data_IF_588177655669
#
_entry.id   IF_588177655669
#
_cell.length_a   1.000
_cell.length_b   1.000
_cell.length_c   1.000
_cell.angle_alpha   90.00
_cell.angle_beta   90.00
_cell.angle_gamma   90.00
#
_symmetry.space_group_name_H-M   'P 1'
#
loop_
_entity.id
_entity.type
_entity.pdbx_description
1 polymer ?
#
# COMPACT_ATOMS: atom_id res chain seq x y z
N UNK A 1 -15.53 11.52 17.68
CA UNK A 1 -14.29 12.18 18.25
C UNK A 1 -14.54 13.84 16.76
N UNK A 2 -14.15 12.87 15.95
CA UNK A 2 -13.61 14.19 14.74
C UNK A 2 -15.24 15.23 15.06
N UNK A 3 -16.29 14.69 14.73
CA UNK A 3 -17.41 15.74 15.15
C UNK A 3 -17.73 16.57 16.51
N UNK A 4 -16.65 15.98 17.52
CA UNK A 4 -16.38 16.95 18.61
C UNK A 4 -15.66 17.79 18.15
N UNK A 5 -14.01 17.69 17.59
CA UNK A 5 -13.68 18.91 17.37
C UNK A 5 -14.09 19.59 16.22
N UNK A 6 -14.88 19.33 15.76
CA UNK A 6 -15.73 20.02 14.16
C UNK A 6 -16.82 21.02 15.36
N UNK A 7 -17.67 20.37 16.10
CA UNK A 7 -18.44 21.59 17.09
C UNK A 7 -17.66 22.34 18.05
N UNK A 8 -16.00 21.81 17.97
CA UNK A 8 -15.28 23.49 18.97
C UNK A 8 -15.08 24.46 17.63
N UNK A 9 -14.98 24.55 16.37
CA UNK A 9 -14.28 24.95 15.70
C UNK A 9 -15.93 25.69 14.80
N UNK A 10 -17.30 25.03 15.42
CA UNK A 10 -18.48 26.32 14.78
C UNK A 10 -18.26 27.17 15.85
N UNK A 11 -19.33 28.28 14.86
CA UNK A 11 -19.59 29.52 15.44
C UNK A 11 -20.22 29.23 16.66
N UNK A 12 -19.99 30.30 17.96
CA UNK A 12 -20.47 30.23 19.27
C UNK A 12 -22.44 30.56 19.26
N UNK A 13 -22.43 31.23 18.24
CA UNK A 13 -23.89 31.27 18.09
C UNK A 13 -24.48 30.34 17.87
N UNK A 14 -23.87 29.13 16.85
CA UNK A 14 -24.95 27.88 16.75
C UNK A 14 -24.71 26.91 17.70
N UNK A 15 -23.54 26.70 18.22
CA UNK A 15 -22.94 25.47 19.43
C UNK A 15 -24.09 26.23 20.71
N UNK A 16 -24.34 26.98 21.08
CA UNK A 16 -25.27 27.33 21.75
C UNK A 16 -26.80 27.00 22.18
N UNK A 17 -27.10 26.38 20.87
CA UNK A 17 -28.26 26.13 20.01
C UNK A 17 -28.57 24.86 20.43
N UNK A 18 -27.42 23.98 20.90
CA UNK A 18 -27.78 22.96 21.05
C UNK A 18 -27.44 22.44 22.38
N UNK A 19 -28.44 22.12 22.97
CA UNK A 19 -28.86 21.54 24.10
C UNK A 19 -27.86 20.36 24.92
N UNK A 20 -27.44 20.75 26.05
CA UNK A 20 -26.46 19.99 27.41
C UNK A 20 -24.62 19.69 26.18
N UNK A 21 -25.07 20.68 25.10
CA UNK A 21 -23.54 20.45 24.52
C UNK A 21 -22.32 21.11 25.44
N UNK A 22 -21.59 20.06 26.02
CA UNK A 22 -20.02 20.64 26.92
C UNK A 22 -19.05 20.57 25.55
N UNK A 23 -18.36 21.81 25.84
CA UNK A 23 -17.00 22.00 25.15
C UNK A 23 -15.80 21.72 25.75
N UNK A 24 -15.53 21.31 26.52
CA UNK A 24 -14.45 21.72 27.66
C UNK A 24 -12.84 22.07 27.65
N UNK A 25 -12.51 21.51 26.10
CA UNK A 25 -11.32 21.40 25.45
C UNK A 25 -11.16 22.97 24.80
N UNK A 26 -11.72 23.96 24.50
CA UNK A 26 -11.22 25.09 23.72
C UNK A 26 -10.13 25.44 23.97
N UNK A 27 -9.15 25.45 24.97
CA UNK A 27 -7.67 25.95 24.87
C UNK A 27 -6.98 25.25 23.86
N UNK A 28 -7.02 23.68 24.39
CA UNK A 28 -6.37 22.44 23.68
C UNK A 28 -6.70 22.80 22.32
N UNK A 29 -7.93 22.81 21.86
CA UNK A 29 -8.28 23.46 20.34
C UNK A 29 -8.26 24.54 19.50
N UNK A 30 -7.60 25.26 20.37
CA UNK A 30 -7.03 27.03 19.50
C UNK A 30 -6.10 26.60 19.37
N UNK A 31 -4.78 25.78 19.83
CA UNK A 31 -3.58 25.23 19.67
C UNK A 31 -3.50 24.79 18.37
N UNK A 32 -4.26 23.93 18.08
CA UNK A 32 -4.29 22.93 16.97
C UNK A 32 -4.00 23.37 15.47
N UNK A 33 -3.07 23.02 14.47
CA UNK A 33 -2.77 23.65 13.53
C UNK A 33 -4.16 23.78 12.62
N UNK A 34 -3.66 24.97 12.19
CA UNK A 34 -4.50 25.38 11.14
C UNK A 34 -4.64 24.48 10.12
N UNK A 35 -6.21 24.65 9.22
CA UNK A 35 -6.59 23.46 8.02
C UNK A 35 -5.35 23.84 6.57
N UNK A 36 -5.17 25.51 6.29
CA UNK A 36 -4.34 25.48 5.19
C UNK A 36 -2.22 25.08 5.86
N UNK A 37 -2.02 24.53 6.96
CA UNK A 37 -0.92 23.99 7.50
C UNK A 37 -0.78 22.76 7.27
N UNK A 38 -2.07 22.21 6.82
CA UNK A 38 -1.80 20.67 6.75
C UNK A 38 -1.49 20.17 5.14
N UNK A 39 -0.98 19.26 5.47
CA UNK A 39 -0.26 18.34 4.31
C UNK A 39 -0.08 16.86 4.39
N UNK A 40 -1.16 16.22 4.78
CA UNK A 40 -1.46 15.46 4.49
C UNK A 40 -2.35 14.93 2.70
N UNK A 41 -2.14 13.68 2.15
CA UNK A 41 -1.88 14.19 0.64
C UNK A 41 -3.90 14.25 0.49
N UNK A 42 -4.65 14.43 1.89
CA UNK A 42 -5.99 14.73 0.86
C UNK A 42 -6.44 15.89 1.02
N UNK A 43 -5.18 17.63 1.82
CA UNK A 43 -4.84 18.56 1.21
C UNK A 43 -4.34 18.63 0.01
N UNK A 44 -3.75 17.30 -0.58
CA UNK A 44 -3.37 18.24 -2.22
C UNK A 44 -4.23 18.41 -3.21
N UNK A 45 -4.02 19.75 -3.68
CA UNK A 45 -4.29 19.49 -4.95
C UNK A 45 -4.61 18.39 -6.20
N UNK A 46 -5.97 18.90 -6.79
CA UNK A 46 -5.65 17.96 -8.01
C UNK A 46 -4.54 17.56 -8.83
N UNK A 47 -3.62 18.62 -9.33
CA UNK A 47 -2.37 18.65 -9.70
C UNK A 47 -1.46 18.10 -8.95
N UNK A 48 -1.36 18.36 -7.76
CA UNK A 48 -0.73 17.47 -6.92
C UNK A 48 -1.12 16.04 -6.93
N UNK A 49 -2.04 15.92 -6.97
CA UNK A 49 -2.40 14.32 -6.45
C UNK A 49 -2.41 13.65 -7.73
N UNK A 50 -2.01 13.96 -8.71
CA UNK A 50 -1.43 13.57 -10.15
C UNK A 50 -0.04 13.07 -10.14
N UNK A 51 1.04 14.10 -9.10
CA UNK A 51 2.48 13.50 -8.99
C UNK A 51 2.48 12.18 -8.07
N UNK A 52 1.20 11.52 -7.80
CA UNK A 52 0.94 10.37 -7.07
C UNK A 52 1.15 9.31 -7.84
N UNK A 53 0.49 9.45 -9.31
CA UNK A 53 -0.15 8.72 -10.08
C UNK A 53 1.37 7.24 -10.55
N UNK A 54 0.65 6.08 -10.52
CA UNK A 54 0.92 4.92 -10.80
C UNK A 54 1.93 4.65 -9.38
N UNK A 55 1.60 5.02 -7.70
CA UNK A 55 2.28 4.35 -7.19
C UNK A 55 0.68 4.00 -6.02
N UNK A 56 0.86 3.23 -5.19
CA UNK A 56 0.31 2.88 -4.11
C UNK A 56 -0.82 3.84 -3.69
N UNK A 57 0.20 4.82 -3.13
CA UNK A 57 -0.25 6.47 -1.87
C UNK A 57 -1.39 7.45 -3.38
N UNK A 58 -1.55 7.03 -4.51
CA UNK A 58 -2.51 7.64 -5.06
C UNK A 58 -3.81 6.60 -4.84
N UNK A 59 -4.10 5.42 -4.73
CA UNK A 59 -5.47 4.73 -4.13
C UNK A 59 -5.74 5.02 -3.32
N UNK A 60 -4.24 4.64 -2.05
CA UNK A 60 -4.58 5.12 -0.81
C UNK A 60 -5.17 6.30 -0.80
N UNK A 61 -4.85 7.41 -0.85
CA UNK A 61 -5.95 8.83 -1.10
C UNK A 61 -6.83 8.75 -1.37
N UNK A 62 -7.12 8.46 -2.31
CA UNK A 62 -8.97 8.11 -2.79
C UNK A 62 -9.66 7.46 -1.98
N UNK A 63 -9.37 6.23 -1.50
CA UNK A 63 -9.87 5.54 -0.50
C UNK A 63 -10.00 6.03 0.38
N UNK A 64 -9.03 6.58 1.05
CA UNK A 64 -8.92 7.14 2.29
C UNK A 64 -10.42 8.49 2.39
N UNK A 65 -10.25 9.30 1.41
CA UNK A 65 -11.07 10.23 1.11
C UNK A 65 -12.58 9.69 1.09
N UNK A 66 -12.82 8.36 -0.23
CA UNK A 66 -14.12 8.73 -0.14
C UNK A 66 -14.71 8.01 0.98
N UNK A 67 -13.85 7.11 2.58
CA UNK A 67 -13.88 6.21 3.94
C UNK A 67 -14.50 7.83 4.82
N UNK A 68 -13.86 8.64 4.08
CA UNK A 68 -13.94 9.85 5.20
C UNK A 68 -15.22 10.70 5.19
N UNK A 69 -15.43 10.69 3.71
CA UNK A 69 -16.61 11.47 3.13
C UNK A 69 -18.09 10.33 2.97
N UNK A 70 -17.61 9.43 3.27
CA UNK A 70 -19.25 8.12 3.27
C UNK A 70 -19.39 8.38 4.98
N UNK A 71 -18.15 8.19 6.15
CA UNK A 71 -18.36 8.73 7.60
C UNK A 71 -18.85 9.96 7.97
N UNK A 72 -18.40 11.03 7.08
CA UNK A 72 -19.13 12.39 7.31
C UNK A 72 -20.71 12.60 6.72
N UNK A 73 -21.11 11.77 5.72
CA UNK A 73 -22.28 11.83 4.93
C UNK A 73 -23.06 11.25 6.18
N UNK A 74 -23.09 10.21 6.79
CA UNK A 74 -23.34 9.24 7.70
C UNK A 74 -23.79 10.32 9.31
N UNK A 75 -22.84 11.06 9.66
CA UNK A 75 -22.93 12.00 10.90
C UNK A 75 -23.80 12.85 10.43
N UNK A 76 -23.63 13.57 9.20
CA UNK A 76 -24.22 14.98 8.80
C UNK A 76 -25.84 14.32 8.80
N UNK A 77 -26.32 12.81 8.20
CA UNK A 77 -27.72 12.50 8.30
C UNK A 77 -28.23 12.31 9.76
N UNK A 78 -27.46 12.31 10.80
CA UNK A 78 -27.67 11.56 12.07
C UNK A 78 -27.89 13.26 12.67
N UNK A 79 -27.41 13.81 12.08
CA UNK A 79 -27.73 15.49 12.94
C UNK A 79 -28.70 16.27 12.81
N UNK A 80 -29.62 16.60 13.50
CA UNK A 80 -30.67 16.93 13.82
C UNK A 80 -31.30 18.30 13.36
N UNK A 81 -30.03 18.69 14.13
CA UNK A 81 -30.18 20.29 14.01
C UNK A 81 -29.66 20.87 12.67
N UNK A 82 -30.54 21.81 12.10
CA UNK A 82 -30.36 22.29 10.41
C UNK A 82 -29.32 23.25 10.13
N UNK A 83 -28.82 23.95 11.24
CA UNK A 83 -27.62 25.10 11.15
C UNK A 83 -26.56 24.61 11.88
N UNK A 84 -26.50 23.33 12.13
CA UNK A 84 -25.49 22.78 12.90
C UNK A 84 -24.96 21.72 11.94
N UNK A 85 -25.63 21.36 10.76
CA UNK A 85 -25.52 20.79 9.60
C UNK A 85 -25.06 21.34 8.50
N UNK A 86 -25.46 22.60 8.48
CA UNK A 86 -25.00 23.41 7.26
C UNK A 86 -23.46 23.67 7.42
N UNK A 87 -23.15 24.17 8.54
CA UNK A 87 -21.15 24.28 8.72
C UNK A 87 -20.66 22.76 9.33
N UNK A 88 -21.30 21.87 9.02
CA UNK A 88 -20.40 21.06 9.15
C UNK A 88 -20.02 20.46 8.12
N UNK A 89 -19.31 20.70 7.47
CA UNK A 89 -18.57 20.74 6.09
C UNK A 89 -17.76 19.95 5.72
N UNK A 90 -17.66 19.40 4.83
CA UNK A 90 -16.12 18.29 4.94
C UNK A 90 -15.38 18.49 5.33
N UNK A 91 -14.70 19.84 4.44
CA UNK A 91 -13.69 20.53 4.48
C UNK A 91 -13.24 20.38 6.37
N UNK A 92 -13.95 21.26 7.27
CA UNK A 92 -14.18 20.70 8.72
C UNK A 92 -13.78 19.11 8.83
N UNK A 93 -14.90 18.44 8.78
CA UNK A 93 -14.35 16.95 9.07
C UNK A 93 -12.98 16.34 8.72
N UNK A 94 -12.64 16.82 7.77
CA UNK A 94 -11.31 16.20 6.87
C UNK A 94 -10.11 16.91 7.86
N UNK A 95 -10.31 18.37 8.36
CA UNK A 95 -9.43 18.55 9.10
C UNK A 95 -9.59 17.55 11.03
N UNK A 96 -10.60 17.66 11.28
CA UNK A 96 -10.91 16.75 12.14
C UNK A 96 -10.08 15.47 12.73
N UNK A 97 -10.68 14.71 11.71
CA UNK A 97 -9.97 13.35 11.46
C UNK A 97 -8.41 13.39 11.04
N UNK A 98 -8.21 14.57 10.12
CA UNK A 98 -6.66 15.04 10.01
C UNK A 98 -5.79 14.91 11.28
N UNK A 99 -6.50 15.98 12.53
CA UNK A 99 -6.03 16.14 13.63
C UNK A 99 -6.17 14.87 14.39
N UNK A 100 -6.92 13.95 14.66
CA UNK A 100 -7.28 12.98 15.79
C UNK A 100 -5.92 11.94 14.82
N UNK A 101 -6.17 11.80 13.39
CA UNK A 101 -5.01 11.06 13.18
C UNK A 101 -3.17 11.87 13.65
N UNK A 102 -2.90 12.88 13.53
CA UNK A 102 -1.83 13.54 14.01
C UNK A 102 -1.55 13.55 15.85
N UNK A 103 -1.04 12.68 15.90
CA UNK A 103 -0.31 12.61 17.40
C UNK A 103 0.73 13.98 17.21
N UNK A 104 0.92 14.46 17.97
CA UNK A 104 1.80 15.60 18.17
C UNK A 104 2.59 16.25 19.18
N UNK A 105 3.71 16.82 19.74
CA UNK A 105 4.66 16.66 20.15
C UNK A 105 3.99 17.84 21.57
N UNK A 106 4.88 17.81 22.61
CA UNK A 106 5.24 18.55 23.90
C UNK A 106 6.44 19.49 23.95
N UNK A 107 6.21 20.44 24.59
CA UNK A 107 7.42 20.85 24.61
C UNK A 107 8.00 21.40 25.70
N UNK A 108 9.65 21.53 25.83
CA UNK A 108 10.76 21.82 26.99
C UNK A 108 11.65 22.82 26.90
N UNK A 109 12.08 23.59 27.49
CA UNK A 109 12.91 24.59 27.21
C UNK A 109 14.26 24.26 26.30
N UNK A 110 14.78 25.00 25.10
CA UNK A 110 16.17 24.79 24.50
C UNK A 110 16.44 24.57 23.20
N UNK A 111 15.69 23.04 23.46
CA UNK A 111 16.33 21.85 21.88
C UNK A 111 15.01 21.25 21.55
N UNK A 112 14.67 21.03 20.77
CA UNK A 112 13.45 20.30 19.59
C UNK A 112 13.30 18.69 20.49
N UNK A 113 12.58 18.48 20.88
CA UNK A 113 12.35 16.70 21.44
C UNK A 113 11.51 16.04 20.78
N UNK A 114 12.54 15.21 20.06
CA UNK A 114 11.59 14.46 19.24
C UNK A 114 10.73 13.20 19.82
N UNK A 115 9.89 12.52 19.18
CA UNK A 115 9.27 10.97 19.68
C UNK A 115 9.34 10.16 18.51
N UNK A 116 9.37 8.88 18.88
CA UNK A 116 9.54 7.74 17.67
C UNK A 116 7.93 7.38 17.38
N UNK A 117 7.85 7.90 16.24
CA UNK A 117 6.67 7.50 15.42
C UNK A 117 6.21 5.60 15.22
N UNK A 118 7.35 4.76 16.05
CA UNK A 118 7.45 3.82 15.36
C UNK A 118 7.81 3.45 14.27
N UNK A 119 8.13 2.15 13.64
CA UNK A 119 8.52 2.00 12.44
C UNK A 119 7.45 1.83 11.11
N UNK A 120 7.21 3.26 10.58
CA UNK A 120 6.36 3.57 9.50
C UNK A 120 7.01 4.08 8.09
N UNK A 121 6.28 3.21 7.60
CA UNK A 121 6.76 3.89 5.96
C UNK A 121 6.62 5.32 5.64
N UNK A 122 7.43 5.85 4.13
CA UNK A 122 7.25 7.09 3.89
C UNK A 122 5.42 6.92 3.36
N UNK A 123 5.35 6.13 2.99
CA UNK A 123 3.53 6.15 2.13
C UNK A 123 2.94 5.53 3.60
N UNK A 124 3.11 5.78 4.80
CA UNK A 124 2.13 5.58 5.56
C UNK A 124 2.91 7.34 6.68
N UNK A 125 3.56 7.81 6.40
CA UNK A 125 3.97 8.65 7.06
C UNK A 125 3.26 10.43 6.19
N UNK A 126 3.34 9.96 4.96
CA UNK A 126 3.12 10.82 3.83
C UNK A 126 1.25 10.83 4.15
N UNK A 127 0.98 9.65 4.02
CA UNK A 127 -0.89 9.73 3.95
C UNK A 127 -1.28 10.31 5.12
N UNK A 128 -0.79 9.52 6.61
CA UNK A 128 -1.38 10.04 7.73
C UNK A 128 -1.17 11.11 8.40
N UNK A 129 0.26 11.63 8.09
CA UNK A 129 0.90 13.18 9.16
C UNK A 129 1.76 14.04 8.51
N UNK A 130 1.62 13.63 6.77
CA UNK A 130 1.45 14.63 5.81
C UNK A 130 3.43 15.42 5.88
N UNK A 131 3.96 13.95 6.41
CA UNK A 131 5.54 14.14 5.48
C UNK A 131 6.38 13.15 5.53
N UNK A 132 7.48 13.43 5.01
CA UNK A 132 8.26 11.89 4.65
C UNK A 132 9.85 11.83 4.59
N UNK A 133 10.67 10.67 5.20
CA UNK A 133 11.67 11.39 5.49
C UNK A 133 12.37 11.18 4.45
N UNK A 134 13.82 11.43 4.28
CA UNK A 134 14.64 11.35 2.75
C UNK A 134 15.22 9.87 3.02
N UNK A 135 15.61 9.57 4.01
CA UNK A 135 16.50 8.10 4.55
C UNK A 135 15.72 7.12 5.51
N UNK A 136 14.95 7.18 5.51
CA UNK A 136 13.77 6.09 5.89
C UNK A 136 14.11 4.92 6.57
N UNK A 137 14.67 4.15 7.46
CA UNK A 137 14.96 3.07 8.21
C UNK A 137 13.85 1.63 8.25
N UNK A 138 12.84 2.48 7.71
CA UNK A 138 11.67 1.65 8.40
C UNK A 138 10.65 1.57 7.03
N UNK A 139 11.15 2.06 6.12
CA UNK A 139 10.39 2.40 4.15
C UNK A 139 10.53 0.76 4.29
N UNK A 140 8.87 0.59 3.61
CA UNK A 140 8.41 -0.23 2.64
C UNK A 140 7.89 -0.32 1.61
N UNK A 141 7.78 -1.26 0.65
CA UNK A 141 6.22 -1.23 -0.34
C UNK A 141 5.59 -2.19 0.08
N UNK A 142 4.44 -1.69 0.02
CA UNK A 142 3.28 -2.50 -0.24
C UNK A 142 3.07 -3.29 -1.30
N UNK A 143 2.97 -4.79 -1.07
CA UNK A 143 2.54 -5.12 -2.84
C UNK A 143 0.94 -6.11 -2.31
N UNK A 144 0.25 -5.82 -3.20
CA UNK A 144 -0.79 -6.59 -2.31
C UNK A 144 -1.42 -7.41 -3.89
N UNK A 145 -1.95 -9.12 -3.39
CA UNK A 145 -2.32 -9.66 -4.66
C UNK A 145 -3.79 -9.74 -4.68
N UNK A 146 -3.94 -10.19 -6.10
CA UNK A 146 -5.72 -10.23 -6.40
C UNK A 146 -5.87 -11.56 -6.60
N UNK A 147 -6.95 -12.02 -5.90
CA UNK A 147 -7.65 -13.26 -6.12
C UNK A 147 -8.27 -13.63 -8.00
N UNK A 148 -7.79 -14.05 -8.82
CA UNK A 148 -8.98 -14.15 -9.88
C UNK A 148 -10.87 -14.47 -9.52
N UNK A 149 -11.45 -13.96 -10.17
CA UNK A 149 -12.92 -13.66 -9.98
C UNK A 149 -13.50 -14.92 -10.32
N UNK A 150 -12.40 -15.66 -10.98
CA UNK A 150 -12.56 -17.50 -11.57
C UNK A 150 -12.19 -18.72 -10.79
N UNK A 151 -11.22 -18.24 -9.22
CA UNK A 151 -10.78 -19.06 -8.38
C UNK A 151 -11.89 -20.03 -7.91
N UNK A 152 -10.73 -20.84 -8.27
CA UNK A 152 -11.96 -22.48 -7.80
C UNK A 152 -12.00 -22.33 -6.09
N UNK A 153 -13.15 -22.71 -6.13
CA UNK A 153 -13.40 -22.97 -3.80
C UNK A 153 -12.25 -23.31 -3.61
N UNK A 154 -12.19 -24.67 -4.01
CA UNK A 154 -10.57 -25.63 -3.04
C UNK A 154 -9.61 -24.50 -2.68
N UNK A 155 -8.58 -23.31 -3.89
CA UNK A 155 -7.90 -22.79 -3.38
C UNK A 155 -8.90 -21.53 -2.76
N UNK A 156 -10.16 -21.15 -2.20
CA UNK A 156 -9.68 -20.32 -1.28
C UNK A 156 -10.23 -20.70 -0.18
N UNK A 157 -10.94 -21.86 0.41
CA UNK A 157 -10.65 -22.79 1.49
C UNK A 157 -9.48 -23.49 1.53
N UNK A 158 -8.60 -23.53 0.85
CA UNK A 158 -7.25 -24.15 1.21
C UNK A 158 -6.08 -22.88 1.73
N UNK A 159 -6.35 -21.44 1.44
CA UNK A 159 -5.67 -19.79 1.09
C UNK A 159 -6.11 -19.84 3.15
N UNK A 160 -7.62 -20.20 3.32
CA UNK A 160 -8.63 -20.29 4.92
C UNK A 160 -7.71 -20.98 5.60
N UNK A 161 -7.48 -22.29 5.41
CA UNK A 161 -7.18 -23.59 6.22
C UNK A 161 -5.44 -23.13 6.57
N UNK A 162 -4.47 -22.45 5.54
CA UNK A 162 -3.23 -22.22 6.21
C UNK A 162 -2.93 -21.23 6.46
N UNK A 163 -4.32 -19.92 7.04
CA UNK A 163 -4.32 -18.93 7.02
C UNK A 163 -3.44 -17.71 6.14
N UNK A 164 -3.48 -17.65 5.21
CA UNK A 164 -2.98 -17.26 4.19
C UNK A 164 -3.97 -16.04 3.27
N UNK A 165 -4.80 -15.37 4.23
CA UNK A 165 -5.67 -14.92 3.69
C UNK A 165 -5.93 -13.32 3.07
N UNK A 166 -4.46 -13.17 4.71
CA UNK A 166 -3.86 -11.80 4.00
C UNK A 166 -3.46 -11.42 2.82
N UNK A 167 -3.67 -11.05 1.76
CA UNK A 167 -3.17 -10.81 0.26
C UNK A 167 -1.78 -9.69 0.45
N UNK A 168 -2.42 -8.51 1.27
CA UNK A 168 -1.11 -7.65 1.30
C UNK A 168 -0.39 -7.83 2.01
N UNK A 169 0.80 -7.55 1.55
CA UNK A 169 2.41 -7.97 2.01
C UNK A 169 3.19 -6.94 2.08
N UNK A 170 4.08 -6.61 2.60
CA UNK A 170 5.58 -5.65 2.75
C UNK A 170 6.88 -6.01 2.22
N UNK A 171 7.15 -5.44 1.58
CA UNK A 171 9.03 -5.29 0.94
C UNK A 171 9.80 -4.70 1.61
N UNK A 172 10.61 -4.66 2.40
CA UNK A 172 11.52 -3.78 2.83
C UNK A 172 12.69 -3.71 1.91
N UNK A 173 13.02 -2.65 2.33
CA UNK A 173 14.72 -1.77 1.51
C UNK A 173 15.48 -2.66 0.82
N UNK A 174 15.57 -3.87 1.42
CA UNK A 174 16.44 -4.94 0.98
C UNK A 174 15.57 -5.79 -0.11
N UNK A 175 14.76 -5.22 -0.73
CA UNK A 175 14.06 -5.87 -1.78
C UNK A 175 13.85 -7.65 -1.40
N UNK A 176 13.75 -7.93 -0.33
CA UNK A 176 13.88 -9.46 -0.05
C UNK A 176 12.03 -9.61 0.36
N UNK A 177 11.54 -10.70 -1.14
CA UNK A 177 10.11 -10.82 -0.70
C UNK A 177 9.54 -11.94 0.50
N UNK A 178 8.51 -11.48 0.97
CA UNK A 178 7.77 -12.28 1.91
C UNK A 178 7.45 -13.62 1.77
N UNK A 179 7.78 -14.59 2.52
CA UNK A 179 7.94 -16.16 1.87
C UNK A 179 6.23 -16.45 1.90
N UNK A 180 5.54 -15.98 2.68
CA UNK A 180 3.79 -15.48 2.28
C UNK A 180 3.23 -15.31 1.23
N UNK A 181 3.86 -14.29 0.56
CA UNK A 181 3.40 -13.46 -0.35
C UNK A 181 4.01 -14.78 -1.84
N UNK A 182 5.16 -15.54 -1.19
CA UNK A 182 5.59 -16.66 -2.53
C UNK A 182 4.72 -18.10 -2.58
N UNK A 183 4.43 -18.08 -0.93
CA UNK A 183 3.41 -19.64 -0.98
C UNK A 183 2.15 -19.19 -1.69
N UNK A 184 1.45 -17.72 -1.58
CA UNK A 184 -0.10 -17.69 -2.25
C UNK A 184 0.23 -17.50 -3.78
N UNK A 185 1.32 -16.93 -4.03
CA UNK A 185 1.94 -17.34 -5.87
C UNK A 185 2.23 -18.59 -6.27
N UNK A 186 2.23 -20.00 -5.65
CA UNK A 186 2.74 -20.67 -5.66
C UNK A 186 1.18 -21.85 -6.04
N UNK A 187 0.40 -21.22 -4.91
CA UNK A 187 -1.21 -21.82 -4.93
C UNK A 187 -1.97 -21.54 -6.10
N UNK A 188 -1.56 -20.05 -6.77
CA UNK A 188 -2.32 -19.13 -7.54
C UNK A 188 -1.59 -19.72 -9.20
N UNK A 189 -0.57 -19.94 -9.31
CA UNK A 189 0.07 -20.73 -10.29
C UNK A 189 0.24 -22.39 -10.47
N UNK A 190 -0.20 -22.95 -9.79
CA UNK A 190 -0.42 -24.48 -9.41
C UNK A 190 -1.31 -24.37 -10.89
N UNK A 191 -0.52 -25.77 -11.54
CA UNK A 191 -1.61 -26.59 -12.26
C UNK A 191 -2.43 -27.72 -11.56
N UNK A 192 -3.70 -28.23 -12.07
CA UNK A 192 -4.65 -28.70 -11.22
C UNK A 192 -4.33 -30.07 -10.43
N UNK A 193 -3.21 -30.59 -11.30
CA UNK A 193 -2.75 -31.56 -10.65
C UNK A 193 -1.91 -31.16 -9.24
N UNK A 194 -1.07 -30.37 -9.69
CA UNK A 194 -0.50 -29.86 -8.45
C UNK A 194 -0.95 -29.20 -7.02
N UNK A 195 -2.21 -28.64 -7.24
CA UNK A 195 -3.56 -28.69 -6.28
C UNK A 195 -3.87 -29.83 -5.77
N UNK A 196 -4.01 -30.22 -6.89
CA UNK A 196 -4.95 -31.56 -5.84
C UNK A 196 -3.89 -32.46 -4.77
N UNK A 197 -2.57 -32.19 -4.98
CA UNK A 197 -1.30 -32.91 -4.49
C UNK A 197 -1.17 -31.66 -3.19
N UNK A 198 -0.99 -30.90 -3.43
CA UNK A 198 -1.27 -29.68 -1.93
C UNK A 198 -2.05 -29.60 -1.11
N UNK A 199 -3.16 -29.79 -1.53
CA UNK A 199 -4.57 -30.07 -0.85
C UNK A 199 -4.47 -31.12 0.32
N UNK A 200 -3.91 -32.31 -0.97
CA UNK A 200 -3.60 -33.97 0.06
C UNK A 200 -3.06 -33.42 0.86
N UNK A 201 -1.76 -32.77 1.09
CA UNK A 201 -0.85 -32.46 1.77
C UNK A 201 -0.64 -31.69 2.84
N UNK A 202 -1.77 -30.63 2.73
CA UNK A 202 -2.47 -30.03 3.54
C UNK A 202 -3.58 -30.23 4.26
N UNK A 203 -3.71 -31.11 4.65
CA UNK A 203 -5.05 -32.11 4.62
C UNK A 203 -3.84 -32.88 6.54
N UNK A 204 -2.74 -32.75 6.00
CA UNK A 204 -1.88 -33.28 7.34
C UNK A 204 -0.53 -32.58 7.73
N UNK A 205 -0.52 -31.40 7.18
CA UNK A 205 -0.10 -30.47 7.52
C UNK A 205 -0.13 -29.66 9.07
N UNK A 206 0.01 -29.23 9.65
CA UNK A 206 0.69 -27.82 10.91
C UNK A 206 0.31 -26.61 10.33
N UNK A 207 1.59 -26.74 9.45
CA UNK A 207 1.59 -25.01 8.76
C UNK A 207 1.54 -25.18 7.08
N UNK A 208 1.82 -23.80 6.45
CA UNK A 208 1.66 -23.96 5.36
C UNK A 208 2.82 -23.78 4.71
N UNK A 209 4.20 -23.75 5.52
CA UNK A 209 5.51 -23.88 4.86
C UNK A 209 5.64 -25.81 4.84
N UNK A 210 5.36 -25.87 5.37
CA UNK A 210 5.12 -27.86 5.36
C UNK A 210 4.11 -28.26 3.53
N UNK A 211 3.03 -27.62 3.47
CA UNK A 211 2.16 -27.80 2.27
C UNK A 211 2.14 -27.28 1.13
N UNK A 212 2.93 -25.82 1.73
CA UNK A 212 3.16 -25.45 0.31
C UNK A 212 4.67 -24.63 -0.18
N UNK A 213 5.55 -25.32 0.64
CA UNK A 213 6.97 -24.69 0.80
C UNK A 213 7.81 -25.16 -0.58
N UNK A 214 7.09 -25.87 -1.35
CA UNK A 214 8.25 -26.35 -2.43
C UNK A 214 7.15 -27.46 -2.93
N UNK A 215 6.71 -26.58 -4.54
CA UNK A 215 5.39 -27.88 -5.29
C UNK A 215 6.40 -28.09 -6.55
N UNK A 216 6.91 -28.19 -7.21
CA UNK A 216 7.74 -28.43 -8.46
C UNK A 216 8.62 -27.16 -8.93
N UNK A 217 9.81 -27.58 -9.78
CA UNK A 217 10.65 -26.74 -10.34
C UNK A 217 9.86 -25.91 -11.08
N UNK A 218 8.77 -26.47 -12.07
CA UNK A 218 7.70 -25.42 -13.07
C UNK A 218 7.84 -24.20 -12.16
N UNK A 219 6.51 -24.66 -10.98
CA UNK A 219 5.65 -24.16 -10.33
C UNK A 219 6.83 -23.13 -9.76
N UNK A 220 7.89 -23.32 -9.55
CA UNK A 220 8.98 -22.09 -8.97
C UNK A 220 9.54 -21.73 -9.89
N UNK A 221 9.37 -21.48 -10.70
CA UNK A 221 9.64 -20.38 -12.35
C UNK A 221 8.82 -19.54 -12.65
N UNK A 222 7.53 -20.51 -12.86
CA UNK A 222 6.49 -19.78 -13.02
C UNK A 222 5.91 -18.86 -12.55
N UNK A 223 6.00 -19.39 -11.07
CA UNK A 223 6.08 -17.76 -9.54
C UNK A 223 7.29 -16.80 -9.97
N UNK A 224 8.31 -16.86 -10.16
CA UNK A 224 9.10 -16.42 -10.03
C UNK A 224 8.78 -15.13 -11.56
N UNK A 225 8.42 -15.92 -12.49
CA UNK A 225 7.85 -15.01 -13.89
C UNK A 225 7.30 -14.02 -13.55
N UNK A 226 5.83 -14.60 -13.01
CA UNK A 226 4.71 -13.92 -12.27
C UNK A 226 5.13 -12.79 -11.80
N UNK A 227 6.07 -13.18 -11.04
CA UNK A 227 6.64 -12.03 -9.80
C UNK A 227 7.61 -10.69 -10.25
N UNK A 228 8.27 -11.29 -11.39
CA UNK A 228 9.07 -9.90 -12.24
C UNK A 228 7.85 -9.53 -13.04
N UNK A 229 6.78 -9.80 -13.81
CA UNK A 229 5.74 -9.29 -14.40
C UNK A 229 4.94 -8.29 -13.19
N UNK A 230 5.03 -8.40 -12.39
CA UNK A 230 4.34 -7.58 -11.35
C UNK A 230 4.88 -6.22 -10.78
N UNK A 231 6.12 -6.55 -10.50
CA UNK A 231 7.54 -5.67 -9.95
C UNK A 231 7.77 -4.91 -10.85
N UNK A 232 8.19 -5.26 -11.96
CA UNK A 232 8.51 -4.03 -13.49
C UNK A 232 7.50 -3.97 -13.70
N UNK A 233 6.23 -4.41 -13.79
CA UNK A 233 4.93 -3.34 -14.14
C UNK A 233 4.57 -2.51 -13.31
N UNK A 234 5.01 -2.49 -11.59
CA UNK A 234 4.66 -1.29 -10.88
C UNK A 234 5.91 -0.38 -11.36
N UNK A 235 6.91 -0.96 -11.16
CA UNK A 235 8.52 -0.16 -11.66
C UNK A 235 7.66 0.95 -12.39
N UNK A 236 7.38 0.63 -13.68
CA UNK A 236 7.28 1.31 -15.12
C UNK A 236 5.69 2.36 -14.61
N UNK A 237 4.96 2.05 -13.87
CA UNK A 237 4.25 2.59 -13.59
C UNK A 237 4.79 4.12 -12.76
N UNK A 238 5.29 3.64 -11.82
CA UNK A 238 5.76 4.34 -10.80
C UNK A 238 6.85 5.33 -11.68
N UNK A 239 7.52 4.40 -12.42
CA UNK A 239 8.18 5.96 -13.67
C UNK A 239 7.21 6.93 -14.28
N UNK A 240 6.10 6.25 -15.06
CA UNK A 240 5.27 6.74 -15.87
C UNK A 240 4.86 7.87 -15.18
N UNK A 241 4.21 7.72 -14.06
CA UNK A 241 3.63 9.03 -13.36
C UNK A 241 4.23 10.19 -12.92
N UNK A 242 5.70 9.91 -13.16
CA UNK A 242 6.45 11.21 -12.75
C UNK A 242 7.45 12.15 -13.35
N UNK A 243 5.93 12.71 -14.44
CA UNK A 243 5.69 13.95 -15.08
C UNK A 243 5.18 15.49 -14.07
N UNK A 244 6.63 15.33 -13.29
CA UNK A 244 6.25 16.41 -12.68
C UNK A 244 6.70 17.99 -13.32
N UNK A 245 7.88 17.83 -14.40
CA UNK A 245 8.37 19.02 -14.91
C UNK A 245 7.36 19.99 -15.67
N UNK A 246 5.78 19.89 -15.54
CA UNK A 246 4.98 20.44 -16.22
C UNK A 246 3.65 20.75 -15.89
N UNK A 247 3.84 20.83 -14.62
CA UNK A 247 2.78 20.46 -13.74
C UNK A 247 2.79 22.21 -12.82
N UNK A 248 2.19 23.02 -13.17
CA UNK A 248 1.96 24.89 -12.98
C UNK A 248 1.18 24.69 -11.93
N UNK A 249 1.63 25.55 -10.69
CA UNK A 249 0.53 25.33 -9.33
C UNK A 249 0.80 24.13 -8.49
N UNK A 250 1.91 23.44 -8.22
CA UNK A 250 2.19 22.53 -7.15
C UNK A 250 2.93 23.09 -6.24
N UNK A 251 2.94 23.31 -4.82
CA UNK A 251 3.82 23.39 -3.86
C UNK A 251 5.12 23.12 -3.66
N UNK A 252 6.41 23.81 -3.81
CA UNK A 252 7.43 23.12 -3.66
C UNK A 252 7.41 21.98 -2.72
N UNK A 253 7.07 22.11 -1.24
CA UNK A 253 7.23 21.10 -0.13
C UNK A 253 6.90 20.16 -0.69
N UNK A 254 5.53 20.33 -1.07
CA UNK A 254 4.96 19.00 -1.59
C UNK A 254 5.30 18.39 -2.82
N UNK A 255 6.15 18.63 -3.73
CA UNK A 255 7.00 18.37 -4.74
C UNK A 255 8.18 17.46 -3.93
N UNK A 256 9.06 18.16 -3.76
CA UNK A 256 10.07 17.16 -2.16
C UNK A 256 9.61 15.94 -1.89
N UNK A 257 8.13 16.07 -1.26
CA UNK A 257 8.25 15.32 -0.50
C UNK A 257 7.56 14.12 -1.42
N UNK A 258 6.76 14.15 -1.99
CA UNK A 258 6.58 13.28 -3.48
C UNK A 258 7.67 12.54 -4.06
N UNK A 259 8.66 13.41 -4.15
CA UNK A 259 10.12 12.79 -4.84
C UNK A 259 10.69 12.03 -4.39
N UNK A 260 11.11 12.28 -3.00
CA UNK A 260 11.28 11.35 -1.70
C UNK A 260 10.84 10.12 -1.91
N UNK A 261 9.34 10.08 -2.14
CA UNK A 261 8.70 8.67 -1.74
C UNK A 261 8.56 7.91 -2.63
N UNK A 262 8.39 8.72 -4.00
CA UNK A 262 9.08 7.99 -5.25
C UNK A 262 10.18 7.59 -5.34
N UNK A 263 11.45 8.38 -4.50
CA UNK A 263 12.78 7.46 -4.98
C UNK A 263 12.73 6.67 -4.40
N UNK A 264 12.36 6.68 -2.92
CA UNK A 264 12.25 5.46 -2.03
C UNK A 264 11.35 4.26 -2.66
N UNK A 265 10.47 4.02 -3.04
CA UNK A 265 9.80 3.43 -3.56
C UNK A 265 10.16 3.07 -4.94
N UNK A 266 10.73 3.57 -5.87
CA UNK A 266 11.68 3.00 -6.93
C UNK A 266 12.82 2.50 -6.38
N UNK A 267 13.58 2.42 -5.74
CA UNK A 267 14.97 1.84 -4.59
C UNK A 267 14.26 0.97 -4.10
N UNK A 268 13.12 0.32 -3.51
CA UNK A 268 12.41 -0.86 -3.05
C UNK A 268 12.37 -2.12 -4.10
N UNK A 269 11.66 -1.11 -5.03
CA UNK A 269 11.38 -2.12 -6.61
C UNK A 269 12.28 -2.59 -7.25
N UNK A 270 13.05 -1.63 -7.56
CA UNK A 270 14.66 -2.33 -8.32
C UNK A 270 15.18 -3.10 -6.93
N UNK A 271 15.17 -3.05 -6.06
CA UNK A 271 16.19 -4.38 -5.02
C UNK A 271 15.34 -5.41 -5.01
N UNK A 272 13.91 -5.38 -4.97
CA UNK A 272 13.23 -6.60 -5.66
C UNK A 272 13.08 -7.50 -6.52
N UNK A 273 13.80 -6.39 -7.59
CA UNK A 273 13.85 -7.08 -9.09
C UNK A 273 14.94 -7.83 -8.97
N UNK A 274 16.20 -6.87 -8.40
CA UNK A 274 17.49 -7.94 -8.44
C UNK A 274 17.55 -9.07 -7.24
N UNK A 275 16.49 -8.93 -6.03
CA UNK A 275 16.70 -10.44 -5.16
C UNK A 275 16.21 -11.45 -6.53
N UNK A 276 14.85 -11.12 -7.02
CA UNK A 276 14.01 -12.21 -7.56
C UNK A 276 14.85 -13.01 -8.81
N UNK A 277 15.75 -11.93 -9.13
CA UNK A 277 17.11 -12.42 -10.36
C UNK A 277 17.61 -13.42 -10.00
N UNK A 278 18.22 -13.34 -8.17
CA UNK A 278 19.07 -13.58 -7.62
C UNK A 278 18.43 -14.94 -7.28
N UNK A 279 17.30 -14.84 -6.79
CA UNK A 279 16.27 -16.19 -6.83
C UNK A 279 16.59 -17.54 -7.91
N UNK A 280 15.84 -16.67 -9.27
CA UNK A 280 15.61 -17.04 -10.14
C UNK A 280 17.03 -17.89 -10.14
N UNK A 281 17.97 -17.45 -10.60
CA UNK A 281 19.52 -18.41 -11.37
C UNK A 281 19.67 -19.59 -9.89
N UNK A 282 19.61 -19.09 -8.97
CA UNK A 282 19.28 -20.17 -8.42
C UNK A 282 18.69 -21.39 -8.01
N UNK A 283 17.56 -21.42 -8.52
CA UNK A 283 16.63 -22.03 -8.91
C UNK A 283 16.78 -22.53 -10.23
N UNK A 284 16.88 -22.35 -10.96
CA UNK A 284 17.81 -23.02 -12.37
C UNK A 284 19.01 -23.85 -12.04
N UNK A 285 19.72 -23.22 -11.60
CA UNK A 285 21.37 -24.10 -10.97
C UNK A 285 20.66 -25.78 -10.08
N UNK A 286 19.57 -25.39 -9.69
CA UNK A 286 19.66 -26.34 -8.50
C UNK A 286 18.27 -27.40 -9.47
N UNK A 287 17.04 -26.87 -10.18
CA UNK A 287 16.87 -27.45 -11.07
C UNK A 287 17.63 -28.46 -12.19
N UNK A 288 18.64 -28.00 -12.50
CA UNK A 288 19.39 -28.88 -12.95
C UNK A 288 20.32 -29.70 -12.54
N UNK A 289 20.53 -29.36 -11.28
CA UNK A 289 21.62 -30.58 -10.81
C UNK A 289 20.10 -31.52 -10.01
N UNK A 290 19.12 -31.43 -9.99
CA UNK A 290 18.12 -31.89 -10.25
C UNK A 290 17.61 -32.97 -11.26
N UNK A 291 18.51 -32.93 -12.02
CA UNK A 291 18.12 -33.60 -13.65
C UNK A 291 17.34 -32.73 -14.28
N UNK A 292 16.17 -32.07 -14.10
CA UNK A 292 15.48 -31.24 -14.62
C UNK A 292 16.06 -29.96 -16.15
N UNK A 293 15.65 -30.91 -17.32
CA UNK A 293 16.18 -30.36 -18.80
C UNK A 293 15.41 -29.08 -18.67
N UNK A 294 15.38 -27.33 -18.63
CA UNK A 294 14.27 -26.53 -18.83
C UNK A 294 14.89 -26.18 -19.78
N UNK A 295 14.16 -26.34 -20.99
CA UNK A 295 14.10 -26.04 -22.12
C UNK A 295 13.67 -24.32 -22.25
N UNK A 296 14.38 -23.53 -22.43
CA UNK A 296 13.87 -22.12 -22.90
C UNK A 296 12.93 -22.02 -24.14
N UNK A 297 11.45 -21.10 -24.17
CA UNK A 297 10.90 -20.84 -25.44
C UNK A 297 11.44 -20.07 -26.28
N UNK A 298 12.62 -19.09 -25.34
CA UNK A 298 13.35 -18.59 -26.58
C UNK A 298 14.06 -19.27 -27.49
N UNK A 299 15.19 -20.93 -27.13
CA UNK A 299 15.72 -21.55 -27.85
C UNK A 299 14.70 -22.01 -29.05
N UNK A 300 13.60 -21.96 -28.97
CA UNK A 300 12.65 -22.53 -30.28
C UNK A 300 12.48 -21.68 -31.77
N UNK A 301 13.25 -20.51 -31.56
CA UNK A 301 13.42 -19.45 -32.73
C UNK A 301 14.12 -19.55 -33.58
N UNK A 302 15.13 -20.54 -32.93
CA UNK A 302 16.61 -21.16 -34.13
C UNK A 302 16.24 -22.41 -34.54
N UNK A 303 15.08 -23.22 -34.72
CA UNK A 303 15.38 -24.53 -35.20
C UNK A 303 14.23 -24.78 -36.25
N UNK A 304 13.80 -23.42 -36.86
CA UNK A 304 13.09 -23.97 -38.07
C UNK A 304 13.10 -23.50 -39.62
N UNK A 305 14.52 -22.84 -39.21
CA UNK A 305 15.23 -22.80 -40.73
C UNK A 305 15.86 -23.35 -41.46
N UNK A 306 16.02 -24.87 -41.08
CA UNK A 306 17.05 -26.22 -41.91
C UNK A 306 16.63 -27.28 -42.47
N UNK A 307 15.57 -27.33 -42.64
CA UNK A 307 14.53 -28.11 -43.11
C UNK A 307 13.52 -28.02 -44.66
N UNK A 308 14.20 -27.17 -45.42
CA UNK A 308 13.54 -27.00 -46.98
C UNK A 308 14.06 -26.32 -47.80
N UNK A 309 15.52 -27.47 -47.87
CA UNK A 309 16.32 -27.86 -49.01
C UNK A 309 16.20 -29.40 -49.24
N UNK A 310 15.77 -30.06 -49.96
CA UNK A 310 15.76 -31.32 -50.41
C UNK A 310 14.69 -31.43 -51.37
#
# INVERSE_FOLDING_TARGET
MALYLCLHALPSAITKRVDGLDLRHHVYVEHLPSRDSMRTTLYFSAVERELLRGSNLHGATEEREAGWRQEWGEVVSWTTDEEVRKELTFDLWLWACTILSLYRHVRISGEQVFNTYGAKSNEELLLGYGFVLPSNPADFLALKLSLPPSAPACLLDLLSKLKLDQLRHHVPQSGEIPPELLAQMRLLVAQPDELDAVIERASAAASWQEAVGFVSWENELDVLDALEGMLVSKLQALQQGAVADKLDGVRPEVLEMVQIYRQGQTKILQAAVTWRQTVFEQTMDKAEEAGVSIVYEDDMEDIDEEDEEE
#
